data_IF_211904637116
#
_entry.id   IF_211904637116
#
_cell.length_a   1.000
_cell.length_b   1.000
_cell.length_c   1.000
_cell.angle_alpha   90.00
_cell.angle_beta   90.00
_cell.angle_gamma   90.00
#
_symmetry.space_group_name_H-M   'P 1'
#
loop_
_entity.id
_entity.type
_entity.pdbx_description
1 polymer ?
#
# COMPACT_ATOMS: atom_id res chain seq x y z
N UNK A 1 2.59 -5.80 16.67
CA UNK A 1 4.24 -6.47 16.22
C UNK A 1 4.28 -5.28 14.84
N UNK A 2 3.76 -4.91 13.64
CA UNK A 2 4.21 -4.14 13.49
C UNK A 2 3.10 -3.21 12.70
N UNK A 3 1.65 -3.39 12.78
CA UNK A 3 0.57 -2.83 11.95
C UNK A 3 0.53 -3.05 10.42
N UNK A 4 0.75 -4.24 10.15
CA UNK A 4 0.99 -4.69 8.91
C UNK A 4 0.09 -5.67 8.20
N UNK A 5 -0.47 -6.10 7.46
CA UNK A 5 -1.40 -7.12 6.69
C UNK A 5 -0.46 -8.33 6.71
N UNK A 6 -1.52 -9.62 6.93
CA UNK A 6 -0.72 -10.55 6.88
C UNK A 6 -0.49 -11.40 5.74
N UNK A 7 -1.22 -10.78 4.31
CA UNK A 7 -0.69 -11.55 3.11
C UNK A 7 0.29 -10.62 2.33
N UNK A 8 -0.18 -9.04 2.29
CA UNK A 8 0.76 -8.20 1.40
C UNK A 8 2.03 -7.59 2.28
N UNK A 9 2.14 -7.98 3.30
CA UNK A 9 3.11 -6.91 4.24
C UNK A 9 3.42 -5.40 3.83
N UNK A 10 2.75 -4.69 3.63
CA UNK A 10 2.10 -3.47 3.42
C UNK A 10 1.45 -3.08 5.06
N UNK A 11 1.79 -1.88 5.50
CA UNK A 11 1.26 -1.01 6.43
C UNK A 11 -0.26 -0.88 6.18
N UNK A 12 -1.26 -0.91 7.40
CA UNK A 12 -2.69 -0.90 7.60
C UNK A 12 -3.55 0.40 6.82
N UNK A 13 -2.68 1.20 7.17
CA UNK A 13 -3.14 2.89 7.27
C UNK A 13 -2.51 3.25 5.71
N UNK A 14 -1.89 3.16 5.82
CA UNK A 14 -0.71 4.16 4.25
C UNK A 14 -0.50 3.11 2.87
N UNK A 15 -0.97 1.63 3.38
CA UNK A 15 -0.62 0.92 2.05
C UNK A 15 0.64 0.96 1.72
N UNK A 16 1.57 1.32 1.93
CA UNK A 16 2.96 1.61 1.89
C UNK A 16 3.89 0.31 2.42
N UNK A 17 5.47 -0.10 1.67
CA UNK A 17 6.37 -0.31 2.42
C UNK A 17 6.77 -0.32 3.58
N UNK A 18 6.98 -0.98 4.74
CA UNK A 18 7.52 -0.89 6.31
C UNK A 18 8.76 -0.27 6.45
N UNK A 19 9.80 -0.11 5.34
CA UNK A 19 10.97 0.87 5.30
C UNK A 19 10.38 1.79 4.80
N UNK A 20 9.92 2.63 4.06
CA UNK A 20 9.31 3.85 3.99
C UNK A 20 8.41 3.95 5.00
N UNK A 21 7.41 3.63 5.58
CA UNK A 21 7.10 4.17 6.59
C UNK A 21 7.83 4.61 7.76
N UNK A 22 8.33 3.38 8.19
CA UNK A 22 9.76 4.04 9.21
C UNK A 22 10.58 4.77 9.10
N UNK A 23 11.24 4.99 7.69
CA UNK A 23 11.95 5.90 6.71
C UNK A 23 11.68 7.49 6.98
N UNK A 24 10.33 7.52 6.99
CA UNK A 24 9.58 8.58 7.38
C UNK A 24 8.99 9.30 8.48
N UNK A 25 8.75 8.37 9.41
CA UNK A 25 8.11 8.90 11.00
C UNK A 25 9.96 8.94 11.88
N UNK A 26 11.16 7.92 11.13
CA UNK A 26 12.13 8.59 12.02
C UNK A 26 13.04 9.78 10.94
N UNK A 27 12.32 10.84 10.06
CA UNK A 27 12.76 11.90 9.37
C UNK A 27 11.95 13.08 10.51
N UNK A 28 10.34 12.65 10.41
CA UNK A 28 9.53 14.02 11.11
C UNK A 28 9.79 14.19 12.37
N UNK A 29 9.41 12.83 12.97
CA UNK A 29 9.31 13.30 14.74
C UNK A 29 11.01 13.38 14.97
N UNK A 30 11.96 13.34 14.66
CA UNK A 30 13.41 13.65 15.13
C UNK A 30 13.55 12.27 16.18
N UNK A 31 12.93 11.67 16.74
CA UNK A 31 13.72 11.06 17.41
C UNK A 31 13.89 10.00 17.09
N UNK A 32 14.71 8.84 17.03
CA UNK A 32 15.92 7.72 16.64
C UNK A 32 14.54 6.59 16.34
N UNK A 33 15.25 5.25 16.10
CA UNK A 33 14.37 4.43 15.05
C UNK A 33 13.77 3.58 16.53
N UNK A 34 13.63 4.39 17.73
CA UNK A 34 12.91 4.15 18.96
C UNK A 34 11.34 4.19 18.27
N UNK A 35 10.86 4.73 17.79
CA UNK A 35 9.38 5.01 17.69
C UNK A 35 8.70 3.85 16.77
N UNK A 36 10.02 3.31 15.59
CA UNK A 36 9.69 1.81 14.93
C UNK A 36 10.12 0.61 16.02
N UNK A 37 8.81 -0.36 15.86
CA UNK A 37 9.10 -1.53 16.49
C UNK A 37 10.08 -2.35 16.40
N UNK A 38 11.25 -2.59 16.65
CA UNK A 38 12.30 -3.32 16.22
C UNK A 38 11.84 -4.95 16.99
N UNK A 39 11.55 -5.77 16.09
CA UNK A 39 11.22 -7.08 16.35
C UNK A 39 12.95 -7.34 16.29
N UNK A 40 13.19 -8.00 17.46
CA UNK A 40 14.52 -9.06 17.33
C UNK A 40 14.63 -9.98 16.39
N UNK A 41 15.70 -10.01 15.61
CA UNK A 41 16.23 -11.36 14.36
C UNK A 41 16.28 -12.65 15.26
N UNK A 42 17.04 -12.68 15.95
CA UNK A 42 17.25 -13.99 17.17
C UNK A 42 16.29 -15.00 17.32
N UNK A 43 16.30 -16.47 17.38
CA UNK A 43 15.06 -17.08 17.56
C UNK A 43 14.43 -17.04 19.02
N UNK A 44 15.34 -16.93 20.08
CA UNK A 44 14.58 -17.09 21.21
C UNK A 44 13.63 -15.69 21.61
N UNK A 45 15.12 -14.52 21.41
CA UNK A 45 14.52 -13.46 21.47
C UNK A 45 12.94 -12.77 20.77
N UNK A 46 12.92 -13.50 19.24
CA UNK A 46 11.86 -13.59 18.98
C UNK A 46 10.67 -13.72 19.17
N UNK A 47 10.50 -14.81 19.85
CA UNK A 47 9.60 -15.54 20.75
C UNK A 47 8.96 -15.35 22.25
N UNK A 48 10.46 -14.57 22.45
CA UNK A 48 10.36 -13.92 23.54
C UNK A 48 9.33 -13.22 23.78
N UNK A 49 9.74 -12.06 22.49
CA UNK A 49 8.70 -10.89 21.82
C UNK A 49 7.60 -10.48 21.59
N UNK A 50 6.82 -11.85 21.20
CA UNK A 50 6.17 -12.56 20.32
C UNK A 50 5.12 -12.72 21.60
N UNK A 51 5.35 -13.61 22.34
CA UNK A 51 4.96 -13.98 23.68
C UNK A 51 4.81 -12.93 24.75
N UNK A 52 5.38 -11.62 25.17
CA UNK A 52 5.55 -10.78 25.97
C UNK A 52 4.14 -9.83 25.25
N UNK A 53 4.50 -9.34 23.81
CA UNK A 53 3.13 -8.62 22.44
C UNK A 53 2.09 -9.41 23.01
N UNK A 54 2.11 -10.65 22.37
CA UNK A 54 0.76 -11.35 22.80
C UNK A 54 0.11 -11.34 24.19
N UNK A 55 0.64 -11.32 25.47
CA UNK A 55 0.56 -10.87 26.69
C UNK A 55 0.19 -9.94 27.01
N UNK A 56 0.45 -8.50 26.34
CA UNK A 56 0.48 -7.08 26.59
C UNK A 56 -1.10 -6.96 26.05
N UNK A 57 -1.51 -7.79 24.39
CA UNK A 57 -2.68 -7.56 23.79
C UNK A 57 -4.02 -8.17 24.43
N UNK A 58 -3.60 -9.17 25.38
CA UNK A 58 -4.66 -10.12 25.55
C UNK A 58 -4.96 -9.16 27.17
N UNK A 59 -4.05 -8.62 27.90
CA UNK A 59 -4.48 -7.65 28.91
C UNK A 59 -4.83 -6.07 28.79
N UNK A 60 -4.00 -5.40 27.75
CA UNK A 60 -4.71 -4.19 27.65
C UNK A 60 -5.75 -3.88 26.45
N UNK A 61 -6.18 -4.77 25.35
CA UNK A 61 -6.73 -4.93 24.56
C UNK A 61 -6.68 -3.71 23.81
N UNK A 62 -5.74 -2.58 23.53
CA UNK A 62 -5.08 -1.90 22.82
C UNK A 62 -4.12 -2.12 22.00
N UNK A 63 -4.03 -2.04 20.78
CA UNK A 63 -3.02 -2.00 19.58
C UNK A 63 -2.18 -0.82 19.30
N UNK A 64 -2.50 -0.07 20.08
CA UNK A 64 -1.97 1.07 19.59
C UNK A 64 -0.40 2.15 20.02
N UNK A 65 0.72 1.04 20.39
CA UNK A 65 2.36 1.49 19.68
C UNK A 65 2.13 2.40 18.54
N UNK A 66 1.23 1.73 17.35
CA UNK A 66 1.37 2.20 16.29
C UNK A 66 0.59 3.61 15.89
N UNK A 67 -0.44 3.83 16.51
CA UNK A 67 -0.92 5.29 15.75
C UNK A 67 -0.87 6.53 16.49
N UNK A 68 -0.04 6.55 17.33
CA UNK A 68 0.50 7.91 17.43
C UNK A 68 1.52 8.38 16.63
N UNK A 69 1.48 8.74 15.23
CA UNK A 69 2.20 9.40 14.32
C UNK A 69 1.86 11.22 14.04
N UNK A 70 2.95 12.02 14.52
CA UNK A 70 2.58 13.39 13.97
C UNK A 70 1.71 13.48 13.16
N UNK A 71 1.13 14.93 13.08
CA UNK A 71 0.35 14.99 11.92
C UNK A 71 0.76 15.55 11.10
N UNK A 72 2.51 16.00 11.41
CA UNK A 72 3.62 15.95 9.89
C UNK A 72 3.25 14.97 9.30
N UNK A 73 4.22 13.94 10.19
CA UNK A 73 4.69 12.48 9.79
C UNK A 73 3.53 12.04 8.68
N UNK A 74 2.04 11.84 9.47
CA UNK A 74 1.28 11.61 8.58
C UNK A 74 0.41 11.89 7.21
N UNK A 75 0.83 13.48 7.01
CA UNK A 75 1.08 14.44 5.57
C UNK A 75 1.68 13.86 4.97
N UNK A 76 2.59 13.60 5.43
CA UNK A 76 3.73 13.13 4.15
C UNK A 76 3.58 11.71 4.17
N UNK A 77 3.20 10.67 4.81
CA UNK A 77 2.49 9.44 4.44
C UNK A 77 1.43 8.98 3.44
N UNK A 78 0.35 9.88 3.90
CA UNK A 78 -0.67 10.11 2.95
C UNK A 78 -0.25 10.46 1.46
N UNK A 79 0.60 11.48 1.37
CA UNK A 79 1.08 11.72 0.30
C UNK A 79 1.74 11.11 -0.73
N UNK A 80 1.91 9.76 0.08
CA UNK A 80 2.91 8.77 -0.84
C UNK A 80 1.67 7.72 -1.16
N UNK A 81 1.00 7.49 0.08
CA UNK A 81 -0.12 6.38 -0.04
C UNK A 81 -0.83 6.46 -1.65
N UNK A 82 -1.07 5.02 -1.75
CA UNK A 82 -1.94 5.34 -2.82
C UNK A 82 -3.72 5.03 -2.86
N UNK A 83 -4.48 6.31 -3.40
CA UNK A 83 -6.08 6.15 -3.21
C UNK A 83 -6.92 5.06 -3.53
N UNK A 84 -6.52 4.63 -4.86
CA UNK A 84 -6.97 3.12 -5.54
C UNK A 84 -6.58 2.29 -4.82
N UNK A 85 -7.30 0.70 -4.62
CA UNK A 85 -6.98 -0.42 -4.59
C UNK A 85 -6.06 -1.22 -5.72
N UNK A 86 -4.25 -1.85 -5.66
CA UNK A 86 -3.86 -2.32 -6.45
C UNK A 86 -4.21 -4.01 -7.13
N UNK A 87 -5.83 -4.27 -7.61
CA UNK A 87 -6.08 -5.21 -7.45
C UNK A 87 -4.36 -6.54 -8.64
N UNK A 88 -3.88 -5.62 -9.25
CA UNK A 88 -2.78 -6.73 -10.18
C UNK A 88 -1.98 -7.05 -9.31
N UNK A 89 -1.99 -7.11 -8.40
CA UNK A 89 -1.46 -7.99 -6.86
C UNK A 89 -1.92 -10.01 -6.78
N UNK A 90 -3.61 -9.44 -7.10
CA UNK A 90 -4.41 -10.74 -6.95
C UNK A 90 -4.06 -11.55 -7.95
N UNK A 91 -3.77 -11.03 -9.70
CA UNK A 91 -3.68 -11.72 -10.55
C UNK A 91 -3.06 -13.50 -9.90
N UNK A 92 -3.33 -14.57 -10.76
CA UNK A 92 -2.73 -15.70 -10.53
C UNK A 92 -1.17 -15.61 -10.96
N UNK A 93 -0.32 -16.42 -10.34
CA UNK A 93 1.08 -16.40 -10.55
C UNK A 93 0.77 -17.05 -12.40
N UNK A 94 2.55 -16.65 -13.07
CA UNK A 94 2.87 -17.19 -14.33
C UNK A 94 2.66 -18.33 -14.27
N UNK A 95 2.53 -19.03 -15.16
CA UNK A 95 2.46 -20.62 -16.05
C UNK A 95 4.00 -20.71 -16.32
N UNK A 96 4.47 -21.31 -15.10
CA UNK A 96 5.82 -22.02 -15.37
C UNK A 96 6.13 -22.84 -17.01
N UNK A 97 4.94 -23.72 -17.32
CA UNK A 97 5.31 -24.77 -18.13
C UNK A 97 5.11 -23.13 -19.68
N UNK A 98 4.02 -22.88 -19.59
CA UNK A 98 4.15 -21.27 -20.70
C UNK A 98 5.10 -20.58 -20.48
N UNK A 99 5.73 -19.91 -19.67
CA UNK A 99 7.44 -19.85 -20.20
C UNK A 99 8.90 -20.62 -20.51
N UNK A 100 7.86 -21.93 -20.56
CA UNK A 100 8.78 -23.01 -20.99
C UNK A 100 8.50 -23.70 -23.04
N UNK A 101 7.55 -23.17 -23.03
CA UNK A 101 6.89 -23.54 -24.14
C UNK A 101 5.89 -24.77 -24.29
N UNK A 102 5.90 -25.97 -23.34
CA UNK A 102 5.22 -27.04 -22.56
C UNK A 102 3.47 -26.75 -21.97
N UNK A 103 3.08 -25.65 -22.12
CA UNK A 103 1.62 -25.87 -21.52
C UNK A 103 0.44 -26.09 -22.32
N UNK A 104 0.20 -27.68 -22.28
CA UNK A 104 -0.82 -28.39 -22.62
C UNK A 104 -2.12 -27.64 -22.75
N UNK A 105 -2.19 -26.55 -21.11
CA UNK A 105 -3.68 -25.92 -21.37
C UNK A 105 -4.57 -24.99 -22.00
N UNK A 106 -3.84 -24.73 -22.58
CA UNK A 106 -4.28 -23.67 -23.61
C UNK A 106 -4.69 -22.52 -23.00
N UNK A 107 -6.04 -22.15 -23.10
CA UNK A 107 -6.94 -20.60 -22.63
C UNK A 107 -7.50 -21.43 -20.95
N UNK A 108 -7.47 -22.76 -20.79
CA UNK A 108 -8.06 -23.49 -19.52
C UNK A 108 -7.36 -23.39 -18.38
N UNK A 109 -5.84 -22.97 -18.86
CA UNK A 109 -4.95 -23.06 -17.71
C UNK A 109 -5.15 -21.64 -16.52
N UNK A 110 -4.96 -21.92 -15.16
CA UNK A 110 -5.57 -21.11 -14.41
C UNK A 110 -4.61 -20.31 -13.90
N UNK A 111 -3.08 -20.22 -14.40
CA UNK A 111 -2.08 -19.64 -14.38
C UNK A 111 -2.35 -18.66 -15.56
N UNK A 112 -1.36 -17.12 -15.30
CA UNK A 112 -0.94 -16.41 -16.51
C UNK A 112 -0.26 -17.03 -17.75
N UNK A 113 -0.72 -16.80 -18.70
CA UNK A 113 0.19 -17.09 -20.26
C UNK A 113 0.85 -15.43 -20.34
N UNK A 114 1.82 -15.08 -19.89
CA UNK A 114 2.43 -13.15 -19.80
C UNK A 114 3.93 -14.17 -19.80
N UNK A 115 5.08 -13.81 -20.14
CA UNK A 115 6.38 -13.40 -19.75
C UNK A 115 6.72 -12.85 -18.75
N UNK A 116 7.70 -14.12 -17.84
CA UNK A 116 8.02 -13.35 -16.52
C UNK A 116 8.94 -12.08 -17.06
N UNK A 117 8.72 -11.04 -15.55
CA UNK A 117 9.90 -10.06 -15.52
C UNK A 117 11.51 -10.49 -15.68
N UNK A 118 12.56 -10.00 -16.21
CA UNK A 118 13.77 -9.89 -15.92
C UNK A 118 14.14 -10.23 -14.94
N UNK A 119 15.15 -11.56 -14.73
CA UNK A 119 15.41 -11.77 -13.38
C UNK A 119 16.68 -10.42 -12.78
N UNK A 120 17.16 -9.15 -13.43
CA UNK A 120 17.99 -8.65 -13.59
C UNK A 120 17.63 -7.41 -12.97
N UNK A 121 16.43 -7.45 -13.21
CA UNK A 121 14.70 -5.81 -12.28
C UNK A 121 16.15 -6.35 -11.14
N UNK A 122 16.32 -5.06 -10.45
CA UNK A 122 16.28 -5.53 -8.75
C UNK A 122 14.99 -5.30 -8.50
N UNK A 123 13.94 -4.55 -8.63
CA UNK A 123 12.24 -5.28 -8.33
C UNK A 123 11.82 -6.79 -8.53
N UNK A 124 12.63 -7.44 -8.92
CA UNK A 124 12.54 -8.91 -8.82
C UNK A 124 12.66 -9.34 -7.40
N UNK A 125 14.35 -9.43 -6.80
CA UNK A 125 14.55 -10.08 -5.75
C UNK A 125 13.52 -9.39 -4.59
N UNK A 126 12.91 -9.78 -4.10
CA UNK A 126 11.76 -9.20 -2.81
C UNK A 126 11.78 -10.10 -2.11
N UNK A 127 12.81 -10.64 -0.67
CA UNK A 127 12.18 -11.20 0.29
C UNK A 127 11.40 -11.06 1.33
N UNK A 128 10.62 -11.54 1.52
CA UNK A 128 9.30 -11.86 2.94
C UNK A 128 10.02 -11.08 4.00
N UNK A 129 11.42 -11.60 4.44
CA UNK A 129 11.75 -10.91 5.46
C UNK A 129 12.31 -9.71 5.92
N UNK A 130 12.86 -9.29 4.87
CA UNK A 130 13.22 -7.91 4.75
C UNK A 130 12.42 -7.25 4.29
N UNK A 131 11.15 -7.62 3.67
CA UNK A 131 10.27 -6.90 3.53
C UNK A 131 9.28 -6.43 5.17
N UNK A 132 9.36 -7.63 5.56
CA UNK A 132 8.47 -7.59 7.49
C UNK A 132 9.41 -6.15 8.05
N UNK A 133 10.89 -7.07 8.03
CA UNK A 133 11.77 -5.81 8.80
C UNK A 133 12.19 -4.57 8.40
N UNK A 134 11.76 -4.31 7.53
CA UNK A 134 12.04 -3.07 6.41
C UNK A 134 13.61 -3.08 6.47
N UNK A 135 14.16 -3.95 6.13
CA UNK A 135 15.49 -3.69 5.38
C UNK A 135 15.68 -4.27 4.11
N UNK A 136 16.19 -3.89 3.55
CA UNK A 136 16.60 -3.83 1.86
C UNK A 136 15.68 -3.51 0.81
N UNK A 137 14.37 -3.13 1.33
CA UNK A 137 13.53 -3.24 0.65
C UNK A 137 13.84 -2.72 -1.11
N UNK A 138 13.63 -3.16 -1.83
CA UNK A 138 13.97 -2.98 -3.73
C UNK A 138 12.60 -1.76 -3.87
N UNK A 139 11.70 -2.25 -3.54
CA UNK A 139 10.03 -1.18 -3.86
C UNK A 139 10.38 0.02 -2.82
N UNK A 140 10.92 -0.30 -1.57
CA UNK A 140 11.12 0.52 -0.51
C UNK A 140 11.65 2.11 -1.17
N UNK A 141 13.38 1.38 -1.58
CA UNK A 141 14.35 1.77 -2.05
C UNK A 141 13.84 2.63 -3.65
N UNK A 142 12.97 2.48 -4.43
CA UNK A 142 12.31 2.94 -5.35
C UNK A 142 11.47 4.03 -5.22
N UNK A 143 10.87 3.98 -3.99
CA UNK A 143 9.79 4.71 -3.87
C UNK A 143 10.21 6.16 -2.90
N UNK A 144 11.18 5.78 -2.35
CA UNK A 144 12.12 6.84 -1.32
C UNK A 144 13.25 7.74 -2.33
N UNK A 145 14.04 6.86 -3.37
CA UNK A 145 14.58 7.39 -4.05
C UNK A 145 14.21 8.40 -5.51
N UNK A 146 12.87 8.03 -5.37
CA UNK A 146 11.71 8.98 -6.01
C UNK A 146 11.41 10.01 -5.57
N UNK A 147 11.17 10.53 -4.35
CA UNK A 147 11.51 11.36 -3.53
C UNK A 147 11.65 12.19 -3.93
N UNK A 148 13.46 12.14 -3.50
CA UNK A 148 14.40 12.69 -3.65
C UNK A 148 14.67 13.34 -4.66
N UNK A 149 14.39 12.72 -6.24
CA UNK A 149 14.91 13.31 -7.06
C UNK A 149 13.57 14.39 -7.32
N UNK A 150 12.45 13.84 -7.15
CA UNK A 150 11.40 15.29 -7.23
C UNK A 150 11.58 16.04 -6.65
N UNK A 151 11.88 16.37 -5.06
CA UNK A 151 12.76 17.25 -3.99
C UNK A 151 13.54 18.26 -4.98
N UNK A 152 14.58 17.39 -4.84
CA UNK A 152 15.60 18.19 -6.09
C UNK A 152 15.07 19.08 -7.35
N UNK A 153 14.52 18.48 -7.78
CA UNK A 153 13.49 19.04 -8.74
C UNK A 153 13.07 20.55 -8.34
N UNK A 154 11.95 20.15 -7.57
CA UNK A 154 11.51 21.66 -6.74
C UNK A 154 12.64 23.16 -6.32
N UNK A 155 13.56 22.18 -5.71
CA UNK A 155 14.59 23.32 -5.19
C UNK A 155 15.18 23.56 -5.85
N UNK A 156 15.95 22.72 -7.47
CA UNK A 156 15.93 23.44 -8.38
C UNK A 156 15.49 24.31 -9.07
N UNK A 157 13.96 24.60 -8.91
CA UNK A 157 13.64 25.88 -9.93
C UNK A 157 13.26 26.67 -9.50
N UNK A 158 13.64 28.02 -9.67
CA UNK A 158 13.34 29.24 -8.64
C UNK A 158 11.66 29.47 -8.84
N UNK A 159 11.32 29.54 -7.39
CA UNK A 159 9.66 29.96 -7.32
C UNK A 159 9.69 31.59 -7.98
N UNK A 160 9.35 31.43 -9.30
CA UNK A 160 8.58 32.23 -10.13
C UNK A 160 7.63 32.92 -9.21
N UNK A 161 7.54 34.51 -9.27
CA UNK A 161 6.33 35.50 -8.32
C UNK A 161 4.89 34.59 -8.44
N UNK A 162 4.39 34.68 -7.94
CA UNK A 162 3.17 34.41 -7.43
C UNK A 162 2.15 34.93 -8.71
N UNK A 163 1.19 33.75 -9.41
CA UNK A 163 0.46 34.60 -10.42
C UNK A 163 -0.25 35.48 -9.69
N UNK A 164 -0.52 37.05 -10.51
CA UNK A 164 -1.65 38.10 -10.08
C UNK A 164 -2.66 37.68 -10.26
N UNK A 165 -4.02 38.00 -9.44
CA UNK A 165 -5.34 37.74 -9.49
C UNK A 165 -5.94 38.64 -10.65
N UNK A 166 -5.49 38.82 -11.46
CA UNK A 166 -5.77 39.35 -12.64
C UNK A 166 -6.14 38.76 -14.00
N UNK A 167 -7.49 38.53 -14.16
CA UNK A 167 -7.83 38.00 -15.77
C UNK A 167 -8.51 36.83 -15.40
N UNK A 168 -9.19 36.46 -14.77
CA UNK A 168 -10.38 35.75 -14.89
C UNK A 168 -10.84 35.48 -16.13
N UNK A 169 -10.93 35.06 -17.24
CA UNK A 169 -11.52 34.33 -18.12
C UNK A 169 -12.58 34.14 -17.75
N UNK A 170 -13.92 34.09 -18.00
CA UNK A 170 -14.98 33.22 -17.58
C UNK A 170 -14.76 32.37 -18.60
N UNK A 171 -15.40 31.13 -18.25
CA UNK A 171 -15.38 29.59 -18.95
C UNK A 171 -16.36 30.02 -20.12
N UNK A 172 -16.70 30.04 -21.42
CA UNK A 172 -17.31 29.65 -22.31
C UNK A 172 -18.69 28.38 -21.69
N UNK A 173 -19.89 28.83 -21.93
CA UNK A 173 -20.97 27.88 -21.71
C UNK A 173 -20.36 26.58 -22.75
N UNK A 174 -21.17 25.60 -22.29
CA UNK A 174 -21.23 24.37 -22.63
C UNK A 174 -22.48 24.46 -23.45
N UNK A 175 -23.03 23.77 -24.82
CA UNK A 175 -23.57 23.89 -25.44
C UNK A 175 -24.82 22.91 -24.50
N UNK A 176 -26.21 22.78 -24.65
CA UNK A 176 -26.65 22.08 -23.77
C UNK A 176 -27.32 20.54 -24.67
N UNK A 177 -27.15 19.76 -23.71
CA UNK A 177 -27.88 18.33 -24.34
C UNK A 177 -26.78 17.24 -24.43
N UNK A 178 -25.81 16.63 -23.92
CA UNK A 178 -25.80 15.45 -23.44
C UNK A 178 -25.15 15.56 -21.85
N UNK A 179 -25.99 14.70 -21.14
CA UNK A 179 -25.41 14.38 -19.57
C UNK A 179 -24.24 12.93 -19.95
N UNK A 180 -23.36 13.09 -19.22
CA UNK A 180 -22.29 11.85 -19.83
C UNK A 180 -22.98 10.79 -18.65
N UNK A 181 -23.19 9.56 -19.18
CA UNK A 181 -23.64 8.01 -18.78
C UNK A 181 -23.17 7.90 -17.27
N UNK A 182 -23.91 7.56 -16.33
CA UNK A 182 -23.35 7.75 -14.80
C UNK A 182 -22.88 6.51 -15.13
N UNK A 183 -21.97 5.83 -14.16
CA UNK A 183 -21.21 4.15 -14.08
C UNK A 183 -22.21 3.33 -13.58
N UNK A 184 -22.16 2.32 -13.98
CA UNK A 184 -23.81 1.31 -13.54
C UNK A 184 -23.44 1.12 -12.29
N UNK A 185 -24.47 1.26 -10.88
CA UNK A 185 -24.61 1.24 -9.51
C UNK A 185 -24.55 -0.46 -9.61
N UNK A 186 -24.36 -0.51 -8.32
CA UNK A 186 -23.84 -2.10 -7.78
C UNK A 186 -25.43 -2.45 -7.83
N UNK A 187 -25.73 -4.51 -7.94
CA UNK A 187 -26.99 -4.79 -8.09
C UNK A 187 -27.64 -5.32 -7.38
N UNK A 188 -28.96 -4.74 -7.11
CA UNK A 188 -29.72 -5.11 -6.08
C UNK A 188 -29.16 -6.41 -5.36
N UNK A 189 -29.29 -6.45 -3.97
CA UNK A 189 -28.97 -7.80 -3.09
C UNK A 189 -30.64 -8.10 -3.41
N UNK A 190 -30.92 -9.68 -3.70
CA UNK A 190 -32.06 -10.42 -3.50
C UNK A 190 -32.34 -10.10 -2.08
N UNK A 191 -33.14 -9.34 -1.20
CA UNK A 191 -33.60 -9.98 0.10
C UNK A 191 -34.60 -11.42 -0.32
N UNK A 192 -33.73 -12.05 0.44
CA UNK A 192 -34.85 -12.95 0.56
C UNK A 192 -35.90 -13.18 1.82
N UNK A 193 -37.18 -12.67 1.75
CA UNK A 193 -38.16 -13.13 2.16
C UNK A 193 -38.17 -14.04 3.18
N UNK A 194 -38.15 -14.15 4.14
CA UNK A 194 -38.30 -14.77 5.25
C UNK A 194 -39.90 -14.76 5.99
N UNK A 195 -40.84 -15.77 5.14
CA UNK A 195 -41.84 -15.92 5.69
C UNK A 195 -41.88 -16.21 6.89
N UNK A 196 -42.47 -15.71 7.62
CA UNK A 196 -42.79 -15.98 9.47
C UNK A 196 -44.32 -16.46 9.59
N UNK A 197 -44.06 -17.90 9.21
CA UNK A 197 -45.24 -18.88 9.40
C UNK A 197 -46.00 -18.94 10.89
N UNK A 198 -46.30 -18.04 11.54
CA UNK A 198 -46.83 -18.72 12.71
C UNK A 198 -48.25 -19.19 12.75
N UNK A 199 -48.58 -20.39 12.76
CA UNK A 199 -49.60 -21.24 13.40
C UNK A 199 -49.50 -22.37 13.75
N UNK A 200 -50.24 -22.47 15.25
CA UNK A 200 -50.64 -23.43 16.08
C UNK A 200 -49.54 -25.00 16.72
#
# INVERSE_FOLDING_TARGET
MKNVCQTCVLDLQYHLPVQVRDAVLAKEEGGGAELAVNVPESDANREWFSQQHSRMLEQEGAVSAYGKTSDSANSALLRMARREPYYKRNRAHLCSFYARGECNRGDECPYLHEMPRDKDDPLAKQNIKDRFYGKNDPVAAKMLGGQKKNQQRRDGKPRGPPPTPEGASKPKPLPPGKKPPLPPGPRPTAVKETEEETKA
#
